data_IF_025664579126
#
_entry.id   IF_025664579126
#
_cell.length_a   1.000
_cell.length_b   1.000
_cell.length_c   1.000
_cell.angle_alpha   90.00
_cell.angle_beta   90.00
_cell.angle_gamma   90.00
#
_symmetry.space_group_name_H-M   'P 1'
#
loop_
_entity.id
_entity.type
_entity.pdbx_description
1 polymer ?
#
# COMPACT_ATOMS: atom_id res chain seq x y z
N UNK A 1 -3.41 -10.47 -21.89
CA UNK A 1 -3.97 -9.12 -21.41
C UNK A 1 -3.10 -8.53 -20.44
N UNK A 2 -3.03 -7.15 -20.83
CA UNK A 2 -2.20 -5.97 -20.17
C UNK A 2 -2.80 -5.73 -18.75
N UNK A 3 -2.24 -6.34 -18.02
CA UNK A 3 -2.70 -5.37 -16.37
C UNK A 3 -2.71 -4.27 -16.26
N UNK A 4 -3.71 -3.51 -16.48
CA UNK A 4 -3.76 -1.90 -16.37
C UNK A 4 -4.23 -1.35 -14.96
N UNK A 5 -3.41 -0.76 -14.76
CA UNK A 5 -3.89 0.76 -13.46
C UNK A 5 -4.98 1.55 -14.10
N UNK A 6 -5.56 1.99 -13.30
CA UNK A 6 -6.37 2.76 -13.47
C UNK A 6 -5.42 4.11 -13.66
N UNK A 7 -5.76 4.94 -14.83
CA UNK A 7 -5.19 6.02 -14.96
C UNK A 7 -5.03 6.86 -13.71
N UNK A 8 -6.31 7.32 -13.01
CA UNK A 8 -6.72 8.05 -11.85
C UNK A 8 -5.39 7.54 -10.54
N UNK A 9 -5.42 5.97 -10.34
CA UNK A 9 -3.97 6.27 -9.26
C UNK A 9 -2.97 5.99 -10.16
N UNK A 10 -2.96 5.72 -10.96
CA UNK A 10 -1.01 6.04 -11.72
C UNK A 10 -0.33 7.08 -12.25
N UNK A 11 -1.56 8.49 -11.76
CA UNK A 11 -1.33 9.31 -12.08
C UNK A 11 -1.23 10.26 -10.61
N UNK A 12 -1.92 9.76 -9.50
CA UNK A 12 -1.57 9.96 -8.49
C UNK A 12 -0.65 9.98 -7.37
N UNK A 13 -0.19 10.86 -7.37
CA UNK A 13 1.56 11.39 -6.53
C UNK A 13 1.06 10.73 -5.26
N UNK A 14 -0.01 11.32 -4.26
CA UNK A 14 -0.19 10.21 -3.20
C UNK A 14 -0.44 8.86 -3.34
N UNK A 15 -1.02 8.42 -4.36
CA UNK A 15 -1.00 6.60 -4.70
C UNK A 15 0.54 6.35 -4.70
N UNK A 16 1.18 6.96 -5.63
CA UNK A 16 2.49 6.11 -5.73
C UNK A 16 3.36 6.12 -4.54
N UNK A 17 2.85 7.65 -3.64
CA UNK A 17 3.56 7.58 -2.66
C UNK A 17 3.23 6.49 -1.29
N UNK A 18 2.25 6.20 -1.41
CA UNK A 18 1.41 4.98 0.03
C UNK A 18 2.53 3.69 -0.85
N UNK A 19 2.39 3.54 -2.34
CA UNK A 19 2.39 2.11 -2.86
C UNK A 19 4.51 1.71 -2.26
N UNK A 20 5.15 3.00 -2.65
CA UNK A 20 6.66 3.17 -2.03
C UNK A 20 6.17 3.22 -0.85
N UNK A 21 5.73 3.42 0.17
CA UNK A 21 5.94 3.18 1.45
C UNK A 21 5.74 1.95 1.51
N UNK A 22 4.36 1.23 1.29
CA UNK A 22 4.53 -0.45 1.11
C UNK A 22 5.53 -1.14 1.24
N UNK A 23 6.00 -0.86 -0.42
CA UNK A 23 6.82 -1.93 -1.19
C UNK A 23 8.46 -1.74 0.05
N UNK A 24 8.72 -0.55 0.73
CA UNK A 24 9.49 -0.15 1.29
C UNK A 24 9.77 -0.65 2.42
N UNK A 25 7.98 -1.03 3.13
CA UNK A 25 8.09 -1.94 4.18
C UNK A 25 7.51 -3.28 4.17
N UNK A 26 7.47 -3.67 3.24
CA UNK A 26 7.84 -5.43 3.18
C UNK A 26 9.25 -5.32 2.32
N UNK A 27 10.01 -4.67 2.14
CA UNK A 27 11.71 -4.79 1.87
C UNK A 27 12.01 -5.31 3.00
N UNK A 28 11.66 -4.12 3.93
CA UNK A 28 12.17 -3.99 4.85
C UNK A 28 11.95 -5.43 6.19
N UNK A 29 10.64 -5.52 6.38
CA UNK A 29 9.81 -7.04 6.70
C UNK A 29 10.80 -8.53 6.01
N UNK A 30 10.66 -7.72 4.90
CA UNK A 30 11.91 -9.73 4.43
C UNK A 30 12.97 -9.58 4.95
N UNK A 31 13.58 -8.31 4.62
CA UNK A 31 15.25 -8.15 5.05
C UNK A 31 15.15 -8.43 6.90
N UNK A 32 14.45 -8.16 7.71
CA UNK A 32 14.28 -8.57 9.17
C UNK A 32 14.26 -10.21 9.29
N UNK A 33 13.62 -11.03 8.09
CA UNK A 33 13.42 -12.56 8.42
C UNK A 33 11.91 -12.97 8.46
N UNK A 34 11.20 -11.65 8.45
CA UNK A 34 10.03 -11.88 8.19
C UNK A 34 9.57 -12.68 9.62
N UNK A 35 9.78 -11.69 10.50
CA UNK A 35 9.14 -11.95 11.86
C UNK A 35 7.38 -11.88 12.07
N UNK A 36 6.59 -12.82 12.54
CA UNK A 36 5.42 -13.19 12.92
C UNK A 36 5.20 -11.94 14.19
N UNK A 37 4.86 -10.65 14.14
CA UNK A 37 4.92 -9.99 15.09
C UNK A 37 3.57 -9.01 14.57
N UNK A 38 2.62 -9.38 15.00
CA UNK A 38 1.28 -8.61 15.07
C UNK A 38 1.01 -7.56 15.46
N UNK A 39 2.45 -7.16 16.83
CA UNK A 39 2.03 -6.02 17.19
C UNK A 39 3.03 -5.11 16.68
N UNK A 40 4.02 -5.52 16.41
CA UNK A 40 4.96 -4.45 15.84
C UNK A 40 4.96 -4.22 14.34
N UNK A 41 5.68 -4.93 13.40
CA UNK A 41 5.45 -5.28 11.78
C UNK A 41 4.18 -5.62 10.97
N UNK A 42 3.39 -6.00 12.02
CA UNK A 42 1.87 -6.49 11.46
C UNK A 42 1.06 -4.88 11.49
N UNK A 43 1.39 -4.17 12.43
CA UNK A 43 0.55 -3.18 12.91
C UNK A 43 1.11 -2.02 11.78
N UNK A 44 2.43 -2.01 11.65
CA UNK A 44 2.67 -0.96 10.95
C UNK A 44 2.34 -0.71 10.01
N UNK A 45 2.43 -2.15 8.88
CA UNK A 45 1.81 -2.60 7.39
C UNK A 45 0.70 -2.43 7.33
N UNK A 46 0.04 -2.82 8.25
CA UNK A 46 -1.48 -2.79 8.31
C UNK A 46 -1.79 -1.12 8.48
N UNK A 47 -1.30 -0.40 9.09
CA UNK A 47 -1.89 1.03 9.18
C UNK A 47 -1.52 1.85 7.80
N UNK A 48 -0.33 1.28 7.39
CA UNK A 48 0.19 1.70 5.89
C UNK A 48 -1.21 1.39 5.06
N UNK A 49 -1.25 -0.15 4.61
CA UNK A 49 -2.37 -0.21 4.36
C UNK A 49 -3.82 -0.14 3.99
N UNK A 50 -4.00 0.16 5.12
CA UNK A 50 -5.58 1.06 5.56
C UNK A 50 -5.90 2.47 4.93
N UNK A 51 -4.48 3.23 5.33
CA UNK A 51 -4.22 4.42 4.99
C UNK A 51 -4.66 4.50 3.05
N UNK A 52 -3.76 3.32 2.55
CA UNK A 52 -3.55 2.81 0.93
C UNK A 52 -5.31 3.27 0.45
N UNK A 53 -5.69 2.54 1.02
CA UNK A 53 -7.05 1.23 0.86
C UNK A 53 -8.01 2.52 0.80
N UNK A 54 -8.01 3.60 1.89
CA UNK A 54 -8.81 4.65 2.31
C UNK A 54 -8.66 5.50 1.20
N UNK A 55 -7.23 5.71 0.13
CA UNK A 55 -7.00 6.87 -0.40
C UNK A 55 -7.59 6.34 -1.76
N UNK A 56 -7.67 4.90 -2.17
CA UNK A 56 -8.16 4.38 -3.33
C UNK A 56 -9.63 4.95 -3.28
N UNK A 57 -10.24 4.72 -2.48
CA UNK A 57 -11.60 4.71 -2.62
C UNK A 57 -12.10 6.01 -2.61
N UNK A 58 -10.91 6.72 -2.57
CA UNK A 58 -11.56 8.70 -2.94
C UNK A 58 -11.56 8.70 -4.95
N UNK A 59 -10.55 7.43 -5.22
CA UNK A 59 -10.32 7.22 -6.54
C UNK A 59 -11.95 7.12 -7.45
N UNK A 60 -12.40 6.02 -6.60
CA UNK A 60 -13.39 5.12 -7.15
C UNK A 60 -14.78 5.76 -7.32
N UNK A 61 -15.53 5.86 -8.66
CA UNK A 61 -16.71 6.17 -8.54
C UNK A 61 -17.64 5.90 -7.67
N UNK A 62 -18.42 6.82 -7.22
CA UNK A 62 -19.91 6.69 -7.05
C UNK A 62 -20.76 5.22 -7.27
N UNK A 63 -21.33 4.42 -6.55
CA UNK A 63 -21.82 3.35 -7.17
C UNK A 63 -23.37 3.65 -7.34
#
# INVERSE_FOLDING_TARGET
VTWQRQESTSQCDSCRAYWNVLQDLGEEWDAAGRPADPHGWGQIIGRALSAYLDHIQQHLPAA
#
